data_IF_011999013179
#
_entry.id   IF_011999013179
#
_cell.length_a   1.000
_cell.length_b   1.000
_cell.length_c   1.000
_cell.angle_alpha   90.00
_cell.angle_beta   90.00
_cell.angle_gamma   90.00
#
_symmetry.space_group_name_H-M   'P 1'
#
loop_
_entity.id
_entity.type
_entity.pdbx_description
1 polymer ?
#
# COMPACT_ATOMS: atom_id res chain seq x y z
N UNK A 1 -3.11 0.44 -29.49
CA UNK A 1 -3.01 -0.62 -28.80
C UNK A 1 -1.30 -1.37 -28.97
N UNK A 2 -0.60 -1.01 -27.82
CA UNK A 2 1.30 -1.55 -28.19
C UNK A 2 0.56 -3.01 -27.32
N UNK A 3 1.84 -3.89 -27.95
CA UNK A 3 1.62 -4.98 -27.60
C UNK A 3 2.38 -5.39 -26.02
N UNK A 4 1.51 -5.95 -25.46
CA UNK A 4 2.53 -6.34 -24.33
C UNK A 4 3.53 -7.26 -24.47
N UNK A 5 4.59 -7.23 -23.44
CA UNK A 5 5.65 -8.33 -23.77
C UNK A 5 5.04 -9.52 -22.20
N UNK A 6 5.86 -10.37 -23.05
CA UNK A 6 5.72 -12.02 -22.84
C UNK A 6 5.67 -11.86 -21.79
N UNK A 7 6.78 -11.66 -20.62
CA UNK A 7 7.10 -11.30 -19.14
C UNK A 7 5.79 -10.92 -18.33
N UNK A 8 5.13 -10.22 -19.26
CA UNK A 8 3.62 -9.25 -18.51
C UNK A 8 2.85 -9.97 -17.45
N UNK A 9 2.43 -11.00 -17.70
CA UNK A 9 1.86 -11.69 -17.37
C UNK A 9 2.40 -12.50 -16.37
N UNK A 10 3.42 -13.23 -16.51
CA UNK A 10 4.07 -13.48 -15.10
C UNK A 10 4.44 -12.46 -14.61
N UNK A 11 4.82 -11.45 -14.29
CA UNK A 11 4.65 -10.66 -13.34
C UNK A 11 3.40 -9.67 -12.92
N UNK A 12 2.51 -10.14 -13.66
CA UNK A 12 1.05 -9.02 -13.38
C UNK A 12 -0.19 -9.92 -13.17
N UNK A 13 -0.26 -11.13 -13.36
CA UNK A 13 -1.33 -11.89 -13.55
C UNK A 13 -1.50 -12.43 -12.33
N UNK A 14 -1.32 -12.32 -11.36
CA UNK A 14 -1.83 -11.64 -9.78
C UNK A 14 -2.97 -10.90 -9.03
N UNK A 15 -2.58 -9.71 -10.38
CA UNK A 15 -3.61 -8.42 -9.88
C UNK A 15 -4.56 -8.71 -10.39
N UNK A 16 -5.55 -8.23 -9.96
CA UNK A 16 -7.20 -7.43 -10.00
C UNK A 16 -6.67 -6.76 -11.79
N UNK A 17 -8.22 -7.01 -12.04
CA UNK A 17 -7.81 -6.21 -13.27
C UNK A 17 -7.40 -4.69 -13.29
N UNK A 18 -8.63 -4.03 -12.27
CA UNK A 18 -8.60 -2.25 -12.12
C UNK A 18 -7.10 -2.30 -12.25
N UNK A 19 -6.28 -2.74 -11.70
CA UNK A 19 -4.91 -2.26 -10.75
C UNK A 19 -3.63 -2.80 -12.32
N UNK A 20 -4.39 -4.01 -12.74
CA UNK A 20 -3.77 -4.79 -14.02
C UNK A 20 -3.65 -3.27 -14.93
N UNK A 21 -5.08 -3.32 -15.27
CA UNK A 21 -5.48 -1.75 -16.58
C UNK A 21 -4.56 -0.55 -16.22
N UNK A 22 -4.00 -0.09 -14.82
CA UNK A 22 -3.25 0.91 -14.45
C UNK A 22 -2.12 0.20 -15.42
N UNK A 23 -1.53 -0.58 -14.96
CA UNK A 23 -0.15 -1.10 -15.34
C UNK A 23 0.05 -1.18 -17.10
N UNK A 24 -0.48 -1.98 -17.30
CA UNK A 24 -1.14 -1.67 -19.25
C UNK A 24 -0.92 0.14 -19.79
N UNK A 25 -2.28 0.94 -19.10
CA UNK A 25 -2.08 1.95 -19.41
C UNK A 25 -0.87 2.91 -19.18
N UNK A 26 0.55 2.69 -18.16
CA UNK A 26 1.64 3.01 -17.99
C UNK A 26 2.51 2.35 -19.06
N UNK A 27 2.17 0.82 -19.46
CA UNK A 27 3.05 0.30 -20.44
C UNK A 27 2.79 1.10 -21.79
N UNK A 28 1.48 1.54 -21.98
CA UNK A 28 0.92 2.22 -23.19
C UNK A 28 1.94 3.61 -23.67
N UNK A 29 1.87 4.76 -22.62
CA UNK A 29 1.67 5.73 -22.12
C UNK A 29 3.63 6.45 -22.12
N UNK A 30 4.19 5.52 -21.09
CA UNK A 30 5.55 5.74 -21.10
C UNK A 30 6.64 5.35 -21.92
N UNK A 31 7.13 5.86 -22.86
CA UNK A 31 7.82 5.57 -23.75
C UNK A 31 9.34 5.03 -23.17
N UNK A 32 10.00 5.52 -22.26
CA UNK A 32 11.08 5.40 -21.61
C UNK A 32 10.98 3.91 -20.81
N UNK A 33 9.70 3.74 -19.82
CA UNK A 33 9.73 2.85 -19.66
C UNK A 33 10.03 1.47 -20.44
N UNK A 34 9.35 1.30 -21.77
CA UNK A 34 9.87 0.63 -22.56
C UNK A 34 10.66 0.37 -23.00
N UNK A 35 11.58 1.89 -23.11
CA UNK A 35 13.27 1.79 -23.24
C UNK A 35 13.71 0.97 -22.34
N UNK A 36 13.51 1.20 -20.80
CA UNK A 36 14.12 0.57 -19.89
C UNK A 36 13.83 -0.50 -20.25
N UNK A 37 12.66 -1.21 -20.45
CA UNK A 37 12.39 -2.97 -20.60
C UNK A 37 13.27 -3.78 -21.54
N UNK A 38 13.54 -2.78 -22.70
CA UNK A 38 14.33 -3.43 -24.12
C UNK A 38 15.98 -3.52 -23.02
N UNK A 39 16.31 -2.35 -22.67
CA UNK A 39 17.58 -2.32 -21.51
C UNK A 39 17.86 -3.88 -20.55
N UNK A 40 16.88 -3.89 -19.81
CA UNK A 40 16.60 -5.11 -19.31
C UNK A 40 16.61 -6.65 -19.98
N UNK A 41 16.00 -6.84 -21.30
CA UNK A 41 16.30 -7.43 -22.06
C UNK A 41 17.47 -8.35 -22.50
N UNK A 42 18.14 -6.99 -23.07
CA UNK A 42 19.19 -7.44 -23.52
C UNK A 42 20.84 -7.78 -22.62
N UNK A 43 19.92 -7.92 -21.15
CA UNK A 43 20.93 -8.29 -19.94
C UNK A 43 20.03 -10.08 -19.64
N UNK A 44 18.83 -10.03 -20.00
CA UNK A 44 18.23 -11.32 -19.77
C UNK A 44 18.71 -12.61 -20.36
N UNK A 45 19.54 -13.30 -19.92
CA UNK A 45 20.20 -14.70 -20.06
C UNK A 45 19.11 -15.62 -20.59
N UNK A 46 17.93 -15.68 -20.76
CA UNK A 46 16.89 -16.57 -20.88
C UNK A 46 16.35 -15.96 -22.45
N UNK A 47 16.09 -14.89 -22.72
CA UNK A 47 16.63 -14.19 -24.48
C UNK A 47 17.62 -14.15 -24.91
N UNK A 48 18.48 -13.66 -24.23
CA UNK A 48 20.28 -13.84 -24.51
C UNK A 48 20.84 -14.61 -23.77
N UNK A 49 20.76 -15.77 -24.11
CA UNK A 49 21.66 -16.50 -23.71
C UNK A 49 23.33 -16.41 -23.85
N UNK A 50 24.12 -16.14 -23.22
CA UNK A 50 25.95 -16.00 -23.17
C UNK A 50 26.77 -17.26 -23.35
N UNK A 51 27.29 -17.03 -24.39
CA UNK A 51 28.01 -18.53 -25.08
C UNK A 51 29.87 -18.53 -24.52
N UNK A 52 29.86 -17.21 -24.04
CA UNK A 52 31.11 -16.97 -23.48
C UNK A 52 31.16 -16.72 -21.82
N UNK A 53 32.95 -16.97 -21.21
CA UNK A 53 32.83 -16.61 -20.16
C UNK A 53 32.70 -15.04 -19.44
N UNK A 54 31.85 -14.80 -18.77
CA UNK A 54 31.70 -13.14 -18.15
C UNK A 54 33.21 -12.89 -17.34
N UNK A 55 33.87 -13.44 -17.19
CA UNK A 55 35.05 -13.36 -16.33
C UNK A 55 36.41 -13.03 -17.56
N UNK A 56 36.59 -13.95 -18.86
CA UNK A 56 37.50 -13.52 -19.17
C UNK A 56 37.41 -13.90 -20.62
N UNK A 57 35.90 -14.30 -21.26
CA UNK A 57 35.45 -13.80 -23.05
C UNK A 57 35.97 -15.24 -23.39
N UNK A 58 36.15 -16.30 -22.69
CA UNK A 58 36.41 -17.90 -23.45
C UNK A 58 35.34 -18.42 -23.82
N UNK A 59 35.05 -19.21 -24.30
CA UNK A 59 33.75 -20.44 -24.85
C UNK A 59 34.22 -21.55 -23.99
N UNK A 60 34.74 -22.01 -23.72
CA UNK A 60 35.01 -23.49 -22.71
C UNK A 60 34.64 -23.37 -21.37
N UNK A 61 33.72 -23.89 -21.91
CA UNK A 61 32.43 -24.37 -20.73
C UNK A 61 32.12 -25.66 -20.45
N UNK A 62 32.11 -26.66 -18.75
CA UNK A 62 31.74 -27.43 -18.78
C UNK A 62 30.44 -27.38 -17.68
N UNK A 63 29.45 -28.05 -17.82
CA UNK A 63 28.19 -28.03 -16.88
C UNK A 63 29.06 -28.29 -15.28
N UNK A 64 28.51 -27.48 -14.37
CA UNK A 64 28.32 -27.17 -12.97
C UNK A 64 27.75 -28.55 -12.06
N UNK A 65 27.67 -29.26 -10.99
CA UNK A 65 27.01 -29.79 -10.29
C UNK A 65 25.23 -29.42 -10.09
N UNK A 66 24.74 -27.97 -10.14
CA UNK A 66 24.12 -27.02 -10.33
C UNK A 66 23.58 -26.43 -11.32
N UNK A 67 21.98 -26.55 -11.50
CA UNK A 67 21.55 -26.70 -12.89
C UNK A 67 22.27 -24.84 -13.32
N UNK A 68 22.47 -25.06 -14.86
CA UNK A 68 22.88 -23.84 -15.42
C UNK A 68 24.39 -22.74 -14.89
N UNK A 69 24.54 -23.21 -13.94
CA UNK A 69 25.96 -23.17 -13.34
C UNK A 69 27.15 -24.19 -14.43
N UNK A 70 27.99 -23.27 -14.56
CA UNK A 70 29.11 -23.25 -15.67
C UNK A 70 30.33 -23.14 -15.09
N UNK A 71 31.20 -24.23 -15.07
CA UNK A 71 32.76 -23.54 -14.87
C UNK A 71 33.87 -23.22 -15.90
N UNK A 72 33.97 -22.10 -15.97
CA UNK A 72 35.22 -21.72 -17.04
C UNK A 72 36.25 -22.78 -17.26
N UNK A 73 36.54 -23.19 -18.44
CA UNK A 73 37.65 -24.39 -18.30
C UNK A 73 38.95 -23.04 -18.63
N UNK A 74 39.29 -22.39 -18.84
CA UNK A 74 40.44 -20.86 -19.27
C UNK A 74 40.54 -20.51 -17.64
N UNK A 75 39.97 -19.87 -16.84
CA UNK A 75 39.64 -19.41 -15.75
C UNK A 75 39.61 -19.97 -14.74
N UNK A 76 38.80 -21.18 -14.70
CA UNK A 76 38.18 -21.98 -13.88
C UNK A 76 37.20 -21.50 -12.88
N UNK A 77 36.73 -20.41 -13.23
CA UNK A 77 36.12 -19.77 -12.34
C UNK A 77 34.52 -20.30 -12.48
N UNK A 78 33.17 -20.61 -11.70
CA UNK A 78 31.96 -21.10 -11.44
C UNK A 78 31.68 -19.63 -11.58
N UNK A 79 30.40 -19.68 -12.82
CA UNK A 79 29.40 -18.75 -13.25
C UNK A 79 28.27 -19.25 -13.50
N UNK A 80 26.96 -18.11 -13.88
CA UNK A 80 25.88 -18.49 -14.66
C UNK A 80 25.45 -17.30 -16.14
N UNK A 81 25.08 -18.16 -16.84
CA UNK A 81 24.54 -17.10 -17.57
C UNK A 81 23.87 -15.15 -17.38
N UNK A 82 23.41 -15.66 -16.28
CA UNK A 82 23.24 -14.14 -15.45
C UNK A 82 24.37 -13.28 -14.46
N UNK A 83 25.52 -14.09 -14.44
CA UNK A 83 26.68 -13.51 -14.21
C UNK A 83 27.18 -11.91 -14.61
N UNK A 84 27.25 -11.62 -13.78
CA UNK A 84 27.27 -9.21 -14.19
C UNK A 84 26.09 -8.79 -14.91
N UNK A 85 24.65 -9.42 -14.89
CA UNK A 85 23.91 -8.62 -14.91
C UNK A 85 22.80 -8.57 -13.61
N UNK A 86 21.58 -7.79 -13.81
CA UNK A 86 20.72 -7.41 -12.85
C UNK A 86 20.20 -9.02 -12.17
N UNK A 87 20.13 -10.24 -13.13
CA UNK A 87 19.33 -11.16 -12.68
C UNK A 87 20.74 -12.13 -11.99
N UNK A 88 21.59 -11.58 -11.99
CA UNK A 88 23.06 -12.46 -11.15
C UNK A 88 22.27 -13.24 -9.96
N UNK A 89 22.47 -14.08 -9.40
CA UNK A 89 21.66 -15.21 -8.13
C UNK A 89 20.16 -14.90 -7.73
N UNK A 90 19.62 -15.05 -8.96
CA UNK A 90 18.05 -15.29 -9.45
C UNK A 90 17.91 -16.45 -9.63
N UNK A 91 17.47 -17.23 -9.62
CA UNK A 91 16.23 -18.07 -9.80
C UNK A 91 15.95 -18.00 -11.11
N UNK A 92 15.68 -18.53 -12.43
CA UNK A 92 14.94 -18.20 -13.25
C UNK A 92 13.09 -18.11 -13.39
N UNK A 93 13.03 -18.70 -12.84
CA UNK A 93 11.66 -18.41 -12.59
C UNK A 93 11.18 -17.32 -11.51
N UNK A 94 11.90 -16.42 -11.35
CA UNK A 94 12.13 -15.17 -10.24
C UNK A 94 12.66 -14.29 -11.11
N UNK A 95 12.69 -14.14 -12.55
CA UNK A 95 13.00 -13.06 -13.38
C UNK A 95 12.14 -12.04 -14.10
N UNK A 96 10.94 -12.32 -13.96
CA UNK A 96 9.89 -11.58 -14.00
C UNK A 96 9.92 -10.19 -12.68
N UNK A 97 10.04 -10.94 -12.41
CA UNK A 97 9.96 -9.90 -10.35
C UNK A 97 10.79 -8.65 -11.15
N UNK A 98 11.79 -7.77 -11.40
CA UNK A 98 12.93 -7.52 -11.71
C UNK A 98 12.10 -6.75 -13.54
N UNK A 99 11.39 -7.08 -14.11
CA UNK A 99 10.59 -6.58 -14.80
C UNK A 99 9.31 -5.87 -13.95
N UNK A 100 8.87 -6.63 -13.19
CA UNK A 100 8.02 -6.01 -12.08
C UNK A 100 7.97 -4.73 -11.52
N UNK A 101 9.14 -4.91 -10.91
CA UNK A 101 10.10 -3.87 -9.85
C UNK A 101 10.24 -3.12 -11.34
N UNK A 102 10.77 -2.92 -11.94
CA UNK A 102 11.21 -1.78 -13.18
C UNK A 102 9.96 -0.80 -13.32
N UNK A 103 8.39 -1.69 -13.90
CA UNK A 103 7.54 -0.98 -14.26
C UNK A 103 6.80 -0.21 -13.20
N UNK A 104 7.12 -0.34 -11.88
CA UNK A 104 6.57 -0.11 -10.65
C UNK A 104 7.32 1.36 -10.39
N UNK A 105 8.55 1.83 -11.14
CA UNK A 105 9.30 3.02 -10.81
C UNK A 105 8.33 3.97 -11.43
N UNK A 106 7.68 3.76 -12.44
CA UNK A 106 6.46 4.68 -13.48
C UNK A 106 5.37 4.41 -12.14
N UNK A 107 5.28 3.93 -11.35
CA UNK A 107 4.00 3.61 -10.61
C UNK A 107 3.84 4.91 -9.67
N UNK A 108 3.26 6.05 -9.69
CA UNK A 108 3.06 7.20 -8.80
C UNK A 108 2.39 6.22 -7.51
N UNK A 109 3.11 5.81 -6.79
CA UNK A 109 2.51 4.64 -5.80
C UNK A 109 2.90 4.75 -4.48
N UNK A 110 2.00 4.25 -3.10
CA UNK A 110 2.63 4.10 -2.10
C UNK A 110 3.86 2.96 -1.75
N UNK A 111 4.85 3.26 -1.24
CA UNK A 111 6.28 2.42 -1.08
C UNK A 111 5.24 0.93 -0.94
N UNK A 112 4.58 0.55 -0.34
CA UNK A 112 3.82 -0.70 0.22
C UNK A 112 2.84 -0.84 -1.59
N UNK A 113 2.40 -0.04 -2.10
CA UNK A 113 1.25 -0.26 -3.03
C UNK A 113 2.31 -0.98 -4.18
N UNK A 114 3.55 -0.23 -4.45
CA UNK A 114 4.42 -0.67 -5.62
C UNK A 114 5.06 -1.93 -5.23
N UNK A 115 5.64 -2.24 -4.00
CA UNK A 115 5.99 -3.32 -3.24
C UNK A 115 4.67 -4.77 -3.65
N UNK A 116 3.72 -4.41 -3.62
CA UNK A 116 2.64 -5.02 -3.11
C UNK A 116 2.37 -5.49 -5.19
N UNK A 117 2.23 -4.46 -5.83
CA UNK A 117 1.95 -4.03 -7.79
C UNK A 117 2.83 -5.21 -8.16
N UNK A 118 4.54 -5.29 -7.33
CA UNK A 118 6.02 -5.58 -8.42
C UNK A 118 5.96 -7.46 -7.35
N UNK A 119 4.86 -7.68 -6.92
CA UNK A 119 4.48 -9.37 -6.59
C UNK A 119 6.03 -9.75 -5.10
N UNK A 120 6.48 -8.42 -4.83
CA UNK A 120 7.30 -8.28 -3.83
C UNK A 120 7.08 -7.81 -2.40
N UNK A 121 7.11 -9.01 -1.26
CA UNK A 121 7.26 -9.67 -0.02
C UNK A 121 7.27 -8.25 0.70
N UNK A 122 8.21 -7.69 0.86
CA UNK A 122 8.28 -6.30 1.65
C UNK A 122 9.54 -5.59 1.17
N UNK A 123 9.50 -3.55 1.73
CA UNK A 123 10.24 -3.24 0.94
C UNK A 123 11.54 -3.34 1.10
N UNK A 124 12.64 -4.26 1.83
CA UNK A 124 13.95 -4.49 1.56
C UNK A 124 14.18 -5.39 0.88
N UNK A 125 13.39 -6.43 0.11
CA UNK A 125 13.63 -6.98 -1.10
C UNK A 125 13.23 -6.00 -2.43
N UNK A 126 11.97 -5.44 -2.12
CA UNK A 126 12.44 -4.80 -3.29
C UNK A 126 12.84 -3.71 -3.78
N UNK A 127 13.96 -2.81 -2.42
CA UNK A 127 14.64 -2.09 -2.80
C UNK A 127 16.01 -2.73 -3.22
N UNK A 128 15.87 -4.30 -3.02
CA UNK A 128 17.25 -4.81 -3.09
C UNK A 128 17.33 -5.26 -4.83
N UNK A 129 15.68 -5.11 -5.44
CA UNK A 129 15.76 -5.41 -6.98
C UNK A 129 15.71 -4.36 -7.25
N UNK A 130 15.26 -3.04 -6.99
CA UNK A 130 15.84 -2.09 -7.28
C UNK A 130 17.16 -1.60 -7.70
N UNK A 131 18.10 -1.32 -6.69
CA UNK A 131 19.05 -1.33 -6.23
C UNK A 131 20.06 -2.23 -7.50
N UNK A 132 19.69 -3.40 -8.44
CA UNK A 132 19.91 -4.25 -9.52
C UNK A 132 20.00 -3.53 -10.67
N UNK A 133 18.65 -2.89 -10.47
CA UNK A 133 18.20 -1.68 -11.95
C UNK A 133 18.70 -0.71 -11.67
N UNK A 134 19.37 0.15 -10.73
CA UNK A 134 20.14 1.09 -10.74
C UNK A 134 21.00 1.40 -12.55
N UNK A 135 21.59 0.18 -12.50
CA UNK A 135 22.47 0.53 -13.83
C UNK A 135 21.80 0.82 -15.28
N UNK A 136 20.61 0.56 -15.11
CA UNK A 136 19.69 0.61 -15.95
C UNK A 136 18.81 1.96 -16.21
N UNK A 137 18.71 2.33 -15.06
CA UNK A 137 18.00 3.54 -14.96
C UNK A 137 18.46 5.10 -15.04
N UNK A 138 20.09 4.77 -14.69
CA UNK A 138 20.99 5.85 -14.51
C UNK A 138 21.18 6.56 -16.09
N UNK A 139 21.60 5.83 -16.55
CA UNK A 139 21.72 5.69 -18.41
C UNK A 139 20.45 6.29 -19.15
N UNK A 140 19.12 6.29 -18.43
CA UNK A 140 17.95 6.66 -19.23
C UNK A 140 17.91 7.96 -19.80
N UNK A 141 17.12 8.18 -20.99
CA UNK A 141 16.79 10.02 -21.22
C UNK A 141 16.31 10.37 -20.24
N UNK A 142 16.49 11.93 -20.43
CA UNK A 142 15.77 13.25 -19.65
C UNK A 142 14.98 13.97 -20.26
N UNK A 143 13.57 13.89 -19.92
CA UNK A 143 13.26 13.64 -18.94
C UNK A 143 12.81 11.87 -19.04
N UNK A 144 12.85 11.23 -18.07
CA UNK A 144 12.26 9.73 -17.66
C UNK A 144 10.52 9.84 -17.97
N UNK A 145 9.51 10.99 -18.01
CA UNK A 145 8.48 10.72 -18.07
C UNK A 145 7.91 12.08 -18.69
N UNK A 146 7.10 11.75 -19.71
CA UNK A 146 6.59 13.36 -20.29
C UNK A 146 5.82 14.18 -19.37
N UNK A 147 5.44 13.14 -18.05
CA UNK A 147 4.47 13.90 -17.24
C UNK A 147 5.03 13.65 -15.90
N UNK A 148 5.23 15.15 -15.12
CA UNK A 148 6.76 14.93 -13.73
C UNK A 148 5.38 14.25 -13.18
N UNK A 149 5.94 13.68 -11.92
CA UNK A 149 5.16 13.12 -10.87
C UNK A 149 6.26 12.67 -9.61
N UNK A 150 5.86 12.76 -8.62
CA UNK A 150 6.30 11.82 -7.37
C UNK A 150 6.82 10.37 -8.39
N UNK A 151 7.80 10.03 -8.69
CA UNK A 151 8.71 8.21 -9.26
C UNK A 151 9.59 7.63 -8.45
N UNK A 152 8.94 6.59 -7.86
CA UNK A 152 9.84 6.13 -6.80
C UNK A 152 11.38 5.85 -7.72
N UNK A 153 12.65 6.03 -6.96
CA UNK A 153 14.18 6.33 -7.63
C UNK A 153 14.22 6.96 -8.35
N UNK A 154 13.21 8.00 -9.56
CA UNK A 154 13.58 8.85 -9.54
C UNK A 154 13.81 10.15 -9.11
N UNK A 155 14.79 11.34 -9.15
CA UNK A 155 14.93 12.14 -8.58
C UNK A 155 14.18 13.20 -9.87
N UNK A 156 13.72 14.41 -9.29
CA UNK A 156 12.73 15.71 -9.81
C UNK A 156 13.69 16.24 -11.10
N UNK A 157 15.39 15.89 -11.03
CA UNK A 157 15.78 16.54 -12.37
C UNK A 157 16.02 15.33 -13.43
N UNK A 158 15.51 14.17 -13.26
CA UNK A 158 16.03 13.25 -14.06
C UNK A 158 14.49 13.16 -14.58
N UNK A 159 13.36 13.75 -14.10
CA UNK A 159 11.49 13.89 -14.46
C UNK A 159 11.98 15.45 -15.21
N UNK A 160 13.02 16.48 -15.27
CA UNK A 160 13.22 17.63 -15.72
C UNK A 160 12.42 18.46 -15.08
N UNK A 161 12.37 18.44 -14.22
CA UNK A 161 11.97 19.39 -12.84
C UNK A 161 13.63 20.43 -12.74
N UNK A 162 12.72 21.65 -12.57
CA UNK A 162 13.79 23.26 -12.48
C UNK A 162 13.25 23.82 -11.32
N UNK A 163 13.88 24.44 -10.82
CA UNK A 163 13.56 25.54 -9.24
C UNK A 163 13.13 26.54 -10.08
N UNK A 164 11.68 27.01 -10.08
CA UNK A 164 11.09 27.79 -10.64
C UNK A 164 11.79 30.00 -10.17
N UNK A 165 12.56 29.64 -9.02
CA UNK A 165 12.83 30.69 -8.37
C UNK A 165 14.12 31.26 -9.77
N UNK A 166 15.34 30.10 -9.74
CA UNK A 166 16.61 30.07 -9.95
C UNK A 166 16.92 29.05 -10.80
N UNK A 167 15.83 28.39 -11.73
CA UNK A 167 16.21 27.66 -13.09
C UNK A 167 17.09 26.50 -12.61
N UNK A 168 17.88 26.51 -11.54
CA UNK A 168 18.70 25.33 -11.40
C UNK A 168 17.66 23.92 -11.17
N UNK A 169 18.74 22.99 -11.67
CA UNK A 169 18.23 21.44 -11.89
C UNK A 169 18.29 20.67 -10.55
N UNK A 170 19.07 20.95 -9.57
CA UNK A 170 19.37 20.55 -8.14
C UNK A 170 18.12 20.99 -7.39
N UNK A 171 16.78 20.10 -7.56
CA UNK A 171 15.75 20.05 -6.76
C UNK A 171 16.08 18.98 -5.90
N UNK A 172 14.91 18.40 -4.94
CA UNK A 172 15.08 17.10 -4.14
C UNK A 172 13.77 17.44 -3.63
N UNK A 173 13.10 16.03 -3.74
CA UNK A 173 11.48 15.89 -2.70
C UNK A 173 11.71 16.19 -1.52
N UNK A 174 10.68 16.91 -0.70
CA UNK A 174 10.78 17.19 0.46
C UNK A 174 10.42 15.87 1.59
N UNK A 175 9.31 15.41 0.70
CA UNK A 175 8.67 14.52 1.04
C UNK A 175 8.91 12.85 -0.01
N UNK A 176 8.86 11.65 0.77
CA UNK A 176 8.83 10.63 0.13
C UNK A 176 8.12 9.64 0.53
N UNK A 177 7.16 9.58 -0.50
CA UNK A 177 6.33 9.16 -1.08
C UNK A 177 5.30 9.46 -1.89
N UNK A 178 4.42 9.19 -2.90
CA UNK A 178 3.84 9.66 -3.91
C UNK A 178 2.78 10.97 -3.20
N UNK A 179 3.00 11.70 -3.65
CA UNK A 179 2.35 12.46 -4.01
C UNK A 179 1.52 13.10 -5.51
N UNK A 180 0.42 13.10 -6.08
CA UNK A 180 0.38 14.11 -6.82
C UNK A 180 0.87 15.42 -6.68
N UNK A 181 0.69 15.99 -5.74
CA UNK A 181 1.71 17.59 -5.88
C UNK A 181 2.65 17.31 -4.71
N UNK A 182 3.59 16.99 -4.81
CA UNK A 182 5.01 16.62 -3.99
C UNK A 182 5.38 18.08 -3.71
N UNK A 183 6.19 18.32 -2.20
CA UNK A 183 6.59 19.56 -2.11
C UNK A 183 8.36 19.09 -2.44
N UNK A 184 8.73 20.20 -3.02
CA UNK A 184 9.71 19.90 -3.56
C UNK A 184 11.00 21.62 -2.91
N UNK A 185 12.28 21.36 -3.02
CA UNK A 185 13.14 22.60 -2.26
C UNK A 185 14.41 22.33 -3.19
N UNK A 186 14.72 23.91 -3.71
CA UNK A 186 15.98 23.57 -4.23
C UNK A 186 17.08 23.94 -3.67
N UNK A 187 17.97 22.60 -3.88
CA UNK A 187 19.37 22.74 -2.95
C UNK A 187 19.72 23.76 -3.17
N UNK A 188 20.24 25.09 -4.45
CA UNK A 188 21.35 25.84 -4.90
C UNK A 188 19.81 27.48 -3.83
N UNK A 189 18.88 28.04 -3.93
CA UNK A 189 18.62 29.04 -3.35
C UNK A 189 17.51 28.86 -2.39
N UNK A 190 17.67 27.48 -1.39
CA UNK A 190 16.61 26.71 -0.41
C UNK A 190 15.18 27.07 -1.02
N UNK A 191 14.31 27.63 -2.03
CA UNK A 191 13.26 27.58 -2.11
C UNK A 191 12.78 26.53 -2.06
N UNK A 192 11.48 26.64 -1.52
CA UNK A 192 9.92 25.56 -1.49
C UNK A 192 9.04 26.00 -2.33
N UNK A 193 8.81 25.08 -2.95
CA UNK A 193 7.39 25.23 -3.70
C UNK A 193 7.04 23.40 -3.96
N UNK A 194 5.43 23.65 -4.13
CA UNK A 194 5.14 22.37 -4.96
C UNK A 194 5.12 22.17 -6.18
N UNK A 195 4.65 21.10 -7.12
CA UNK A 195 5.71 20.94 -8.31
C UNK A 195 3.93 21.31 -9.05
N UNK A 196 2.80 21.39 -9.03
CA UNK A 196 1.77 22.12 -9.31
C UNK A 196 0.91 23.11 -8.18
N UNK A 197 1.59 24.01 -8.81
CA UNK A 197 1.29 25.34 -7.71
C UNK A 197 -0.71 25.26 -7.30
N UNK A 198 -1.34 24.94 -8.34
CA UNK A 198 -2.69 24.76 -8.97
C UNK A 198 -3.34 23.83 -8.32
N UNK A 199 -3.18 22.45 -7.77
CA UNK A 199 -3.15 21.55 -8.01
C UNK A 199 -3.70 21.69 -6.27
N UNK A 200 -5.55 21.53 -6.00
CA UNK A 200 -6.15 21.63 -4.48
C UNK A 200 -4.99 20.19 -3.72
N UNK A 201 -4.94 20.54 -2.52
CA UNK A 201 -4.38 19.34 -1.50
C UNK A 201 -5.36 18.48 -1.56
N UNK A 202 -4.99 17.22 -1.49
CA UNK A 202 -5.37 15.55 -1.60
C UNK A 202 -6.33 15.27 -2.91
N UNK A 203 -6.00 16.02 -3.94
CA UNK A 203 -5.81 15.43 -5.31
C UNK A 203 -5.34 14.50 -5.46
N UNK A 204 -6.07 13.18 -5.71
CA UNK A 204 -5.70 11.68 -6.22
C UNK A 204 -4.74 12.06 -7.40
N UNK A 205 -4.44 10.70 -7.79
CA UNK A 205 -2.88 10.53 -9.14
C UNK A 205 -3.59 10.69 -10.11
N UNK A 206 -4.80 10.47 -10.40
CA UNK A 206 -6.14 10.55 -11.67
C UNK A 206 -6.15 11.34 -11.84
N UNK A 207 -5.53 12.37 -11.11
CA UNK A 207 -6.69 14.16 -10.80
C UNK A 207 -7.81 14.25 -10.70
N UNK A 208 -8.67 13.40 -9.84
CA UNK A 208 -9.46 13.18 -9.15
C UNK A 208 -9.16 14.47 -7.93
N UNK A 209 -10.44 14.99 -7.54
CA UNK A 209 -10.34 15.00 -5.75
C UNK A 209 -11.86 14.46 -5.29
N UNK A 210 -12.03 13.65 -4.98
CA UNK A 210 -12.63 12.61 -4.07
C UNK A 210 -13.57 13.70 -2.81
N UNK A 211 -14.71 13.80 -2.79
CA UNK A 211 -15.42 14.43 -1.48
C UNK A 211 -14.90 13.64 -0.23
N UNK A 212 -14.53 14.66 1.18
CA UNK A 212 -14.27 14.11 2.13
C UNK A 212 -15.41 14.34 3.21
N UNK A 213 -15.55 13.94 4.29
CA UNK A 213 -16.39 14.58 5.31
C UNK A 213 -15.61 16.22 5.51
N UNK A 214 -15.99 17.48 6.10
CA UNK A 214 -15.72 18.72 6.98
C UNK A 214 -14.89 18.14 8.06
N UNK A 215 -15.30 17.20 9.06
CA UNK A 215 -13.92 16.54 9.96
C UNK A 215 -13.18 16.33 9.51
N UNK A 216 -13.00 15.33 8.47
CA UNK A 216 -12.03 14.31 7.93
C UNK A 216 -10.68 15.59 7.78
N UNK A 217 -11.00 16.80 6.82
CA UNK A 217 -10.30 17.79 6.40
C UNK A 217 -10.02 18.92 7.28
N UNK A 218 -10.63 19.00 8.42
CA UNK A 218 -10.11 19.76 10.29
C UNK A 218 -9.39 18.79 10.99
N UNK A 219 -9.54 17.47 10.92
CA UNK A 219 -8.54 16.17 11.63
C UNK A 219 -7.41 15.83 11.13
N UNK A 220 -7.31 15.84 9.99
CA UNK A 220 -6.22 16.04 9.52
C UNK A 220 -5.31 17.06 8.31
N UNK A 221 -5.67 18.08 8.93
CA UNK A 221 -4.86 19.74 7.87
C UNK A 221 -3.70 19.66 8.58
N UNK A 222 -3.03 19.08 9.51
CA UNK A 222 -1.38 19.32 9.78
C UNK A 222 -1.08 18.30 9.39
N UNK A 223 -1.50 17.67 8.07
CA UNK A 223 -0.40 16.23 8.20
C UNK A 223 0.27 16.90 6.48
N UNK A 224 1.37 16.34 6.15
CA UNK A 224 2.11 16.68 4.81
C UNK A 224 1.07 16.59 3.66
N UNK A 225 1.56 16.87 2.61
CA UNK A 225 0.84 16.65 1.11
C UNK A 225 0.67 15.63 0.97
N UNK A 226 1.51 14.73 0.91
CA UNK A 226 1.67 13.36 0.95
C UNK A 226 0.66 12.35 1.59
N UNK A 227 0.81 12.61 2.92
CA UNK A 227 0.19 11.81 4.38
C UNK A 227 -1.48 12.39 3.89
N UNK A 228 -1.68 13.84 3.58
CA UNK A 228 -3.09 13.40 3.55
C UNK A 228 -3.72 13.13 1.92
N UNK A 229 -3.30 12.89 0.90
CA UNK A 229 -3.33 12.16 0.01
C UNK A 229 -3.57 10.74 0.15
N UNK A 230 -2.95 10.50 1.11
CA UNK A 230 -2.71 8.98 1.69
C UNK A 230 -4.15 8.79 2.06
N UNK A 231 -4.95 9.52 2.89
CA UNK A 231 -5.76 9.03 3.72
C UNK A 231 -7.26 9.36 2.76
N UNK A 232 -6.65 10.71 1.64
CA UNK A 232 -7.69 10.34 0.83
C UNK A 232 -8.31 9.15 0.06
N UNK A 233 -7.02 8.78 -0.39
CA UNK A 233 -6.67 7.56 -1.32
C UNK A 233 -7.85 6.32 -0.42
N UNK A 234 -7.38 6.42 1.31
CA UNK A 234 -7.98 5.40 2.00
C UNK A 234 -9.38 5.53 2.34
N UNK A 235 -9.38 6.82 2.48
CA UNK A 235 -10.91 7.05 2.84
C UNK A 235 -12.36 6.94 1.07
N UNK A 236 -11.25 6.98 0.13
CA UNK A 236 -12.28 6.86 -1.11
C UNK A 236 -12.27 5.11 -1.55
N UNK A 237 -11.01 4.74 -1.52
CA UNK A 237 -11.17 3.05 -1.59
C UNK A 237 -11.73 2.42 -1.03
N UNK A 238 -12.07 2.39 0.29
CA UNK A 238 -12.30 1.74 1.69
C UNK A 238 -14.30 1.84 1.59
N UNK A 239 -14.76 1.02 1.04
CA UNK A 239 -16.49 1.56 1.56
C UNK A 239 -16.94 0.88 2.69
N UNK A 240 -16.67 -0.05 3.55
CA UNK A 240 -16.25 -0.59 4.70
C UNK A 240 -16.57 0.75 5.52
N UNK A 241 -15.01 0.74 5.34
CA UNK A 241 -14.53 2.32 6.28
C UNK A 241 -15.47 3.26 6.39
N UNK A 242 -16.24 3.55 5.62
CA UNK A 242 -17.22 4.63 5.66
C UNK A 242 -18.60 4.27 5.97
N UNK A 243 -18.88 3.19 5.68
CA UNK A 243 -19.69 2.39 6.60
C UNK A 243 -19.77 2.60 7.98
N UNK A 244 -18.40 2.01 8.75
CA UNK A 244 -18.04 2.20 9.98
C UNK A 244 -17.88 3.59 11.03
N UNK A 245 -17.71 4.16 9.72
CA UNK A 245 -17.70 6.06 10.22
C UNK A 245 -19.29 6.46 10.64
N UNK A 246 -19.82 6.23 9.67
CA UNK A 246 -21.80 6.54 9.43
C UNK A 246 -22.10 6.16 10.80
N UNK A 247 -21.29 4.87 11.62
CA UNK A 247 -21.62 3.96 12.58
C UNK A 247 -21.30 4.45 13.72
N UNK A 248 -19.85 4.97 13.73
CA UNK A 248 -19.37 5.65 14.47
C UNK A 248 -20.01 7.27 14.76
N UNK A 249 -20.60 8.05 13.72
CA UNK A 249 -21.64 9.22 13.75
C UNK A 249 -22.82 9.13 14.46
N UNK A 250 -23.17 7.76 14.21
CA UNK A 250 -24.27 7.37 14.75
C UNK A 250 -24.59 7.33 16.55
N UNK A 251 -22.91 7.36 17.10
CA UNK A 251 -22.72 7.08 18.07
C UNK A 251 -22.28 8.59 18.63
N UNK A 252 -21.71 9.02 18.06
CA UNK A 252 -20.95 9.99 18.89
C UNK A 252 -22.29 11.47 19.04
N UNK A 253 -22.02 11.53 20.62
CA UNK A 253 -23.10 12.27 21.14
C UNK A 253 -22.91 13.64 20.94
N UNK A 254 -21.80 14.60 20.13
CA UNK A 254 -21.31 15.51 19.70
C UNK A 254 -22.74 15.57 18.18
N UNK A 255 -22.86 14.71 17.37
CA UNK A 255 -23.80 14.66 16.36
C UNK A 255 -24.86 14.34 16.32
N UNK A 256 -25.07 13.25 17.05
CA UNK A 256 -26.17 12.38 16.93
C UNK A 256 -26.82 12.87 18.38
N UNK A 257 -28.57 13.18 18.14
CA UNK A 257 -29.22 13.21 19.46
C UNK A 257 -29.53 11.78 20.02
N UNK A 258 -29.25 11.92 21.26
CA UNK A 258 -29.97 10.27 21.91
C UNK A 258 -31.26 10.44 21.87
N UNK A 259 -31.66 9.19 21.62
CA UNK A 259 -33.02 9.01 21.11
C UNK A 259 -33.51 7.95 22.08
N UNK A 260 -33.22 7.23 22.89
CA UNK A 260 -33.73 6.25 23.31
C UNK A 260 -32.41 5.55 25.04
N UNK A 261 -33.04 5.51 25.91
CA UNK A 261 -32.46 5.20 27.41
C UNK A 261 -31.20 3.93 26.82
N UNK A 262 -30.34 3.84 26.80
CA UNK A 262 -29.13 2.74 26.77
C UNK A 262 -29.69 1.62 27.81
N UNK A 263 -30.27 1.68 28.87
CA UNK A 263 -30.57 0.32 29.57
C UNK A 263 -31.95 -0.72 29.79
N UNK A 264 -33.03 0.27 29.47
CA UNK A 264 -34.05 -0.68 28.24
C UNK A 264 -35.01 -0.44 27.12
N UNK A 265 -34.03 0.96 26.43
CA UNK A 265 -34.55 0.93 25.40
C UNK A 265 -35.85 1.44 24.73
N UNK A 266 -35.86 2.38 25.52
CA UNK A 266 -36.92 3.43 25.83
C UNK A 266 -37.22 4.78 25.52
N UNK A 267 -38.01 5.17 25.11
CA UNK A 267 -37.92 6.49 24.48
C UNK A 267 -38.27 7.85 25.40
N UNK A 268 -38.48 7.58 26.76
CA UNK A 268 -39.40 8.42 27.48
C UNK A 268 -38.55 8.85 28.34
N UNK A 269 -36.86 9.81 27.82
CA UNK A 269 -35.78 10.22 28.49
C UNK A 269 -36.22 12.00 28.92
N UNK A 270 -35.52 12.43 29.66
CA UNK A 270 -35.04 13.63 30.19
C UNK A 270 -34.21 14.14 30.63
N UNK A 271 -33.92 15.75 30.27
CA UNK A 271 -32.57 15.56 31.07
C UNK A 271 -32.81 16.07 32.19
N UNK A 272 -31.31 15.66 32.72
CA UNK A 272 -31.49 16.52 34.42
C UNK A 272 -30.54 17.47 34.31
N UNK A 273 -31.43 18.86 34.88
CA UNK A 273 -31.56 19.84 34.86
C UNK A 273 -29.90 20.39 35.97
N UNK A 274 -29.19 21.02 35.22
CA UNK A 274 -28.19 21.22 35.89
C UNK A 274 -26.71 21.61 34.68
N UNK A 275 -25.52 22.30 35.19
CA UNK A 275 -24.97 22.54 34.33
C UNK A 275 -23.87 20.55 33.62
N UNK A 276 -24.15 19.87 33.99
CA UNK A 276 -23.98 18.24 33.80
C UNK A 276 -24.90 17.70 32.60
N UNK A 277 -24.51 17.01 31.51
CA UNK A 277 -25.28 16.70 30.33
C UNK A 277 -25.70 14.84 30.69
N UNK A 278 -26.22 15.21 31.99
CA UNK A 278 -26.96 13.99 32.64
C UNK A 278 -28.74 13.80 31.51
N UNK A 279 -29.30 12.91 31.51
CA UNK A 279 -30.37 12.53 31.27
C UNK A 279 -30.54 11.32 32.19
N UNK A 280 -31.82 11.21 32.65
CA UNK A 280 -32.82 10.14 32.77
C UNK A 280 -33.74 9.37 32.06
N UNK A 281 -34.39 8.47 32.11
CA UNK A 281 -35.12 7.60 32.02
C UNK A 281 -36.52 7.15 32.80
N UNK A 282 -37.87 7.38 32.52
CA UNK A 282 -38.76 7.13 33.51
C UNK A 282 -38.96 5.85 33.31
N UNK A 283 -38.85 5.25 32.56
CA UNK A 283 -39.17 3.64 32.61
C UNK A 283 -38.74 2.70 33.01
N UNK A 284 -36.92 3.44 33.60
CA UNK A 284 -35.83 2.21 34.06
C UNK A 284 -35.66 2.75 35.39
N UNK A 285 -36.31 4.20 35.75
CA UNK A 285 -35.02 5.00 37.12
C UNK A 285 -33.51 5.00 36.36
N UNK A 286 -33.01 4.67 35.68
CA UNK A 286 -31.79 4.86 35.46
C UNK A 286 -31.26 6.64 35.12
N UNK A 287 -30.28 6.82 35.51
CA UNK A 287 -29.44 8.02 35.01
C UNK A 287 -27.63 7.90 34.46
N UNK A 288 -28.08 8.88 33.06
CA UNK A 288 -26.70 8.06 32.11
C UNK A 288 -26.28 9.46 31.43
N UNK A 289 -24.98 9.58 31.35
CA UNK A 289 -25.13 11.04 29.32
C UNK A 289 -25.16 9.91 28.06
N UNK A 290 -25.09 10.86 27.39
CA UNK A 290 -25.66 10.56 26.28
C UNK A 290 -24.43 9.92 25.33
N UNK A 291 -22.90 9.45 25.56
CA UNK A 291 -22.30 8.46 25.43
C UNK A 291 -22.25 7.14 26.33
N UNK A 292 -23.43 7.12 27.42
CA UNK A 292 -23.52 5.60 27.68
C UNK A 292 -23.94 4.62 26.83
N UNK A 293 -23.34 3.42 26.93
CA UNK A 293 -23.60 2.23 25.98
C UNK A 293 -22.45 2.64 24.33
N UNK A 294 -22.19 3.70 24.38
CA UNK A 294 -21.72 3.43 22.87
C UNK A 294 -19.95 3.71 23.12
N UNK A 295 -19.22 3.48 22.48
CA UNK A 295 -17.52 3.63 22.09
C UNK A 295 -16.62 4.60 22.47
N UNK A 296 -17.75 5.76 23.11
CA UNK A 296 -17.33 6.81 23.63
C UNK A 296 -17.63 7.03 25.12
N UNK A 297 -18.06 5.58 25.53
CA UNK A 297 -18.30 5.85 27.03
C UNK A 297 -17.39 6.48 27.71
N UNK A 298 -17.49 7.25 28.90
CA UNK A 298 -16.24 7.74 29.68
C UNK A 298 -14.84 8.16 29.24
N UNK A 299 -14.93 8.87 27.82
CA UNK A 299 -14.24 9.67 27.30
C UNK A 299 -14.89 11.27 27.56
N UNK A 300 -13.52 11.99 27.35
CA UNK A 300 -13.14 13.51 27.57
C UNK A 300 -13.56 13.59 25.99
N UNK A 301 -14.55 14.90 25.77
CA UNK A 301 -15.27 15.34 24.49
C UNK A 301 -14.04 15.66 23.61
N UNK A 302 -12.91 16.05 24.09
CA UNK A 302 -11.71 16.90 23.43
C UNK A 302 -11.51 15.68 22.57
N UNK A 303 -11.41 14.48 23.24
CA UNK A 303 -10.66 13.10 22.72
C UNK A 303 -11.29 12.07 21.41
N UNK A 304 -13.13 12.72 21.21
CA UNK A 304 -14.01 11.79 20.64
C UNK A 304 -13.18 11.51 19.19
N UNK A 305 -12.91 12.75 18.56
CA UNK A 305 -12.44 13.07 16.97
C UNK A 305 -11.06 11.91 16.84
N UNK A 306 -10.50 11.50 18.16
CA UNK A 306 -9.38 10.46 18.26
C UNK A 306 -9.48 9.10 17.88
N UNK A 307 -11.12 9.00 17.74
CA UNK A 307 -11.50 7.20 17.53
C UNK A 307 -11.52 7.39 15.92
N UNK A 308 -12.05 8.60 15.00
CA UNK A 308 -12.23 8.67 13.64
C UNK A 308 -11.06 8.52 13.19
N UNK A 309 -9.96 9.16 13.58
CA UNK A 309 -8.34 9.42 13.29
C UNK A 309 -7.86 7.90 13.01
N UNK A 310 -8.00 7.12 14.36
CA UNK A 310 -7.53 5.62 14.54
C UNK A 310 -8.34 4.81 13.55
N UNK A 311 -9.73 5.04 13.87
CA UNK A 311 -10.32 3.97 12.49
C UNK A 311 -10.18 4.20 11.11
N UNK A 312 -9.30 5.66 10.75
CA UNK A 312 -9.20 5.95 9.50
C UNK A 312 -7.70 5.04 9.06
N UNK A 313 -6.76 5.10 10.08
CA UNK A 313 -5.60 4.62 10.18
C UNK A 313 -5.59 3.37 9.90
N UNK A 314 -6.13 2.81 10.75
CA UNK A 314 -6.18 1.39 10.53
C UNK A 314 -6.59 0.42 9.35
N UNK A 315 -6.99 1.22 8.21
CA UNK A 315 -7.25 0.88 6.70
C UNK A 315 -5.64 1.47 6.06
N UNK A 316 -5.26 1.26 6.62
CA UNK A 316 -3.15 2.08 6.16
C UNK A 316 -2.37 1.98 6.58
N UNK A 317 -1.35 1.26 5.70
CA UNK A 317 -0.29 0.62 6.24
C UNK A 317 1.30 1.61 6.67
N UNK A 318 0.61 2.42 8.00
CA UNK A 318 1.31 3.21 9.00
C UNK A 318 2.93 2.34 9.09
N UNK A 319 4.19 3.04 9.44
CA UNK A 319 4.92 2.80 9.89
C UNK A 319 5.21 3.56 11.36
N UNK A 320 5.20 3.07 12.67
CA UNK A 320 5.05 3.29 13.73
C UNK A 320 5.05 4.77 14.24
N UNK A 321 6.24 4.75 13.65
CA UNK A 321 6.70 6.63 13.80
C UNK A 321 5.75 7.51 13.33
N UNK A 322 5.37 7.15 11.96
CA UNK A 322 4.77 8.06 11.09
C UNK A 322 3.25 8.01 11.60
N UNK A 323 2.33 6.99 12.20
CA UNK A 323 1.33 6.65 12.58
C UNK A 323 0.82 8.01 13.62
N UNK A 324 1.58 7.69 14.23
CA UNK A 324 1.53 8.68 15.82
C UNK A 324 1.35 10.25 15.54
N UNK A 325 2.42 10.88 14.43
CA UNK A 325 2.31 12.35 14.69
C UNK A 325 0.74 12.54 13.32
N UNK A 326 0.53 11.72 12.39
CA UNK A 326 -0.46 11.71 11.66
C UNK A 326 -1.71 11.63 12.15
N UNK A 327 -1.96 10.39 13.72
CA UNK A 327 -3.35 10.85 14.26
C UNK A 327 -3.51 11.80 15.47
N UNK A 328 -2.20 12.39 15.85
CA UNK A 328 -1.83 13.24 16.53
C UNK A 328 -1.89 12.66 18.39
N UNK A 329 -1.27 11.21 18.55
CA UNK A 329 -1.80 9.92 19.66
C UNK A 329 0.02 10.74 20.05
N UNK A 330 -0.11 10.54 21.22
CA UNK A 330 1.64 10.44 21.91
C UNK A 330 2.11 8.69 22.11
N UNK A 331 1.40 8.29 21.94
CA UNK A 331 2.09 6.82 22.37
C UNK A 331 1.23 5.60 21.80
N UNK A 332 1.95 4.59 21.35
CA UNK A 332 1.30 3.27 20.99
C UNK A 332 0.30 2.83 21.76
N UNK A 333 0.72 2.69 23.03
CA UNK A 333 -0.60 2.21 24.32
C UNK A 333 -1.64 3.37 23.77
N UNK A 334 -1.85 4.52 23.66
CA UNK A 334 -3.14 5.67 23.59
C UNK A 334 -3.28 4.78 22.54
N UNK A 335 -2.69 4.61 21.19
CA UNK A 335 -3.34 4.45 20.32
C UNK A 335 -3.99 2.62 20.22
N UNK A 336 -3.56 2.04 20.86
CA UNK A 336 -4.44 0.46 21.11
C UNK A 336 -5.39 0.52 22.05
N UNK A 337 -5.26 1.94 22.60
CA UNK A 337 -6.74 1.93 23.65
C UNK A 337 -7.67 2.34 22.69
N UNK A 338 -7.55 2.84 22.00
CA UNK A 338 -8.99 3.65 21.03
C UNK A 338 -9.20 2.58 19.82
N UNK A 339 -7.85 1.64 19.43
CA UNK A 339 -8.36 0.46 18.56
C UNK A 339 -9.36 -0.23 19.45
N UNK A 340 -8.71 -0.35 20.62
CA UNK A 340 -9.80 -1.47 21.47
C UNK A 340 -11.33 -1.06 21.43
N UNK A 341 -11.33 0.23 21.64
CA UNK A 341 -12.81 0.86 21.57
C UNK A 341 -13.78 0.83 20.49
N UNK A 342 -13.10 0.54 19.39
CA UNK A 342 -13.74 0.34 18.03
C UNK A 342 -14.09 -1.30 18.05
N UNK A 343 -13.58 -1.66 18.58
CA UNK A 343 -13.99 -3.50 18.24
C UNK A 343 -14.82 -3.73 18.36
N UNK A 344 -16.24 -3.06 19.09
CA UNK A 344 -17.52 -3.28 18.88
C UNK A 344 -17.76 -3.06 17.71
N UNK A 345 -18.08 -1.83 16.93
CA UNK A 345 -18.00 -1.90 15.65
C UNK A 345 -17.41 -2.92 14.67
N UNK A 346 -16.39 -3.10 14.82
CA UNK A 346 -16.15 -4.64 13.77
C UNK A 346 -17.02 -5.39 14.12
N UNK A 347 -17.19 -5.86 15.16
CA UNK A 347 -17.76 -7.11 15.57
C UNK A 347 -19.22 -7.04 14.58
N UNK A 348 -19.80 -6.07 14.76
CA UNK A 348 -20.91 -5.69 13.93
C UNK A 348 -20.69 -6.46 12.49
N UNK A 349 -20.22 -6.51 11.70
CA UNK A 349 -19.37 -6.59 10.32
C UNK A 349 -19.53 -8.71 10.21
N UNK A 350 -20.19 -9.33 10.82
CA UNK A 350 -20.57 -10.69 10.87
C UNK A 350 -19.76 -11.49 10.04
N UNK A 351 -18.60 -11.44 9.75
CA UNK A 351 -17.37 -12.10 9.21
C UNK A 351 -17.57 -11.45 7.64
N UNK A 352 -17.84 -9.97 7.22
CA UNK A 352 -17.91 -9.59 5.83
C UNK A 352 -16.20 -9.37 5.75
N UNK A 353 -15.69 -8.84 4.80
CA UNK A 353 -14.60 -8.88 4.60
C UNK A 353 -13.88 -7.11 4.71
N UNK A 354 -13.14 -6.70 5.74
CA UNK A 354 -12.87 -5.22 5.78
C UNK A 354 -12.75 -4.13 5.10
N UNK A 355 -12.15 -5.39 3.73
CA UNK A 355 -11.52 -4.46 2.49
C UNK A 355 -11.69 -5.46 1.37
N UNK A 356 -11.84 -5.19 0.40
CA UNK A 356 -11.95 -5.91 -0.84
C UNK A 356 -10.60 -6.33 -1.35
N UNK A 357 -9.53 -5.77 -0.95
CA UNK A 357 -8.39 -5.95 -0.88
C UNK A 357 -7.54 -6.58 -0.02
N UNK A 358 -7.44 -7.24 -0.05
CA UNK A 358 -6.35 -7.99 1.22
C UNK A 358 -4.85 -7.79 0.91
N UNK A 359 -4.72 -7.06 2.49
CA UNK A 359 -3.32 -6.53 2.61
C UNK A 359 -2.74 -6.49 3.82
N UNK A 360 -1.45 -6.17 4.12
CA UNK A 360 -0.84 -6.24 5.43
C UNK A 360 -1.51 -4.58 6.02
N UNK A 361 -2.90 -4.52 6.90
CA UNK A 361 -4.06 -3.58 7.52
C UNK A 361 -3.24 -3.93 8.79
N UNK A 362 -3.24 -2.84 9.27
CA UNK A 362 -3.31 -2.09 10.93
C UNK A 362 -4.52 -2.80 11.51
N UNK A 363 -4.17 -4.00 12.49
CA UNK A 363 -5.49 -4.61 13.50
C UNK A 363 -6.22 -5.57 12.81
N UNK A 364 -5.63 -6.05 11.47
CA UNK A 364 -6.49 -6.86 10.86
C UNK A 364 -5.90 -7.68 10.41
N UNK A 365 -6.28 -9.58 10.66
CA UNK A 365 -5.88 -10.20 9.98
C UNK A 365 -6.12 -10.34 8.82
N UNK A 366 -5.51 -11.68 8.08
CA UNK A 366 -5.80 -11.94 6.73
C UNK A 366 -7.22 -12.32 6.57
N UNK A 367 -7.29 -13.44 7.68
CA UNK A 367 -9.01 -13.88 7.73
C UNK A 367 -10.11 -12.95 7.64
N UNK A 368 -9.91 -11.79 8.53
CA UNK A 368 -10.83 -10.60 8.42
C UNK A 368 -11.03 -10.09 7.35
N UNK A 369 -9.53 -10.08 6.58
CA UNK A 369 -10.11 -9.31 5.36
C UNK A 369 -10.40 -10.28 4.22
N UNK A 370 -10.51 -11.32 4.62
CA UNK A 370 -11.54 -12.31 3.33
C UNK A 370 -10.63 -13.32 3.17
N UNK A 371 -9.39 -13.39 3.38
CA UNK A 371 -8.43 -14.73 3.18
C UNK A 371 -9.19 -16.00 3.47
N UNK A 372 -9.08 -16.60 2.89
CA UNK A 372 -9.77 -18.29 3.16
C UNK A 372 -8.50 -19.64 2.92
N UNK A 373 -8.31 -20.40 3.79
CA UNK A 373 -7.74 -21.77 2.96
C UNK A 373 -8.17 -21.84 1.69
N UNK A 374 -7.27 -22.19 0.74
CA UNK A 374 -7.55 -22.72 -0.41
C UNK A 374 -7.58 -24.31 -0.13
N UNK A 375 -7.40 -25.31 0.44
CA UNK A 375 -7.77 -26.19 0.74
C UNK A 375 -9.06 -26.54 1.91
N UNK A 376 -9.08 -26.11 2.66
CA UNK A 376 -10.29 -26.25 3.76
C UNK A 376 -11.48 -24.67 3.97
N UNK A 377 -11.40 -24.44 2.97
CA UNK A 377 -11.92 -22.66 3.46
C UNK A 377 -12.27 -21.59 4.44
N UNK A 378 -11.05 -22.28 5.50
CA UNK A 378 -11.46 -21.68 6.71
C UNK A 378 -11.05 -20.42 6.62
N UNK A 379 -11.57 -19.30 7.66
CA UNK A 379 -10.96 -17.88 7.38
C UNK A 379 -9.61 -18.09 8.68
N UNK A 380 -9.29 -19.24 9.55
CA UNK A 380 -8.18 -19.29 10.73
C UNK A 380 -6.81 -19.43 9.65
N UNK A 381 -6.56 -18.56 9.18
CA UNK A 381 -4.95 -18.17 8.40
C UNK A 381 -4.69 -17.59 9.10
N UNK A 382 -2.86 -17.65 9.71
CA UNK A 382 -1.84 -16.75 9.40
C UNK A 382 -0.65 -16.98 8.93
N UNK A 383 -0.27 -16.04 9.04
CA UNK A 383 1.35 -15.63 8.74
C UNK A 383 2.27 -16.29 8.88
N UNK A 384 3.21 -17.23 8.20
CA UNK A 384 4.61 -17.74 9.21
C UNK A 384 5.42 -16.64 9.41
N UNK A 385 5.43 -16.72 9.92
CA UNK A 385 6.96 -15.16 10.82
C UNK A 385 8.29 -15.03 9.49
N UNK A 386 8.72 -13.99 9.31
CA UNK A 386 9.57 -13.58 8.78
C UNK A 386 10.98 -14.64 8.30
N UNK A 387 11.05 -15.74 8.75
CA UNK A 387 12.00 -16.52 8.87
C UNK A 387 11.86 -17.68 7.76
N UNK A 388 10.94 -17.80 7.09
CA UNK A 388 11.16 -19.32 6.27
C UNK A 388 11.50 -18.97 4.59
N UNK A 389 12.30 -19.84 3.56
CA UNK A 389 12.51 -19.60 2.70
C UNK A 389 11.07 -19.95 1.55
N UNK A 390 11.02 -19.86 0.78
CA UNK A 390 11.77 -18.05 -0.02
C UNK A 390 11.37 -16.86 0.60
N UNK A 391 12.29 -16.26 1.03
CA UNK A 391 12.27 -14.90 1.36
C UNK A 391 10.67 -13.85 0.88
N UNK A 392 10.51 -14.31 -0.22
CA UNK A 392 9.42 -13.07 -1.01
C UNK A 392 8.17 -13.29 -1.50
N UNK A 393 7.15 -14.19 -0.74
CA UNK A 393 5.88 -14.37 -0.77
C UNK A 393 5.49 -14.63 0.98
N UNK A 394 4.44 -13.98 1.15
CA UNK A 394 3.93 -14.32 2.48
C UNK A 394 3.37 -15.71 2.60
N UNK A 395 3.79 -16.78 3.18
CA UNK A 395 3.22 -18.12 3.37
C UNK A 395 2.44 -17.66 4.17
N UNK A 396 1.39 -18.22 4.13
CA UNK A 396 -0.28 -18.05 4.65
C UNK A 396 0.08 -19.85 5.15
N UNK A 397 -0.73 -19.67 6.53
CA UNK A 397 -0.69 -21.31 7.30
C UNK A 397 -2.13 -21.28 7.39
N UNK A 398 -2.96 -22.65 7.32
CA UNK A 398 -4.22 -22.80 7.93
C UNK A 398 -3.82 -23.51 9.25
N UNK A 399 -4.50 -22.54 10.25
CA UNK A 399 -4.51 -23.33 11.36
C UNK A 399 -5.62 -24.56 11.44
N UNK A 400 -6.69 -24.51 10.70
CA UNK A 400 -7.86 -25.86 10.62
C UNK A 400 -7.61 -26.74 9.93
N UNK A 401 -6.63 -26.76 8.81
CA UNK A 401 -5.88 -28.31 8.45
C UNK A 401 -4.42 -28.31 8.00
N UNK A 402 -3.88 -27.67 8.38
CA UNK A 402 -2.64 -27.37 8.13
C UNK A 402 -2.04 -27.16 6.80
N UNK A 403 -2.73 -27.06 5.93
CA UNK A 403 -2.70 -26.77 4.78
C UNK A 403 -1.96 -25.07 4.39
N UNK A 404 -0.80 -25.32 3.73
CA UNK A 404 0.26 -23.92 3.56
C UNK A 404 0.22 -23.15 1.91
N UNK A 405 -0.09 -22.42 1.69
CA UNK A 405 -0.29 -21.63 0.34
C UNK A 405 0.39 -19.88 0.70
N UNK A 406 0.81 -19.68 -0.68
CA UNK A 406 1.26 -18.44 -0.86
C UNK A 406 0.07 -17.26 -0.77
N UNK A 407 0.02 -15.80 -0.50
CA UNK A 407 -1.15 -15.58 -0.70
C UNK A 407 -0.95 -15.02 -2.66
N UNK A 408 -0.01 -15.11 -3.32
CA UNK A 408 -0.18 -14.80 -4.49
C UNK A 408 -0.53 -16.00 -5.34
N UNK A 409 -0.75 -17.13 -4.84
CA UNK A 409 -1.37 -18.19 -5.26
C UNK A 409 -2.71 -18.13 -4.50
N UNK A 410 -3.50 -17.62 -3.65
CA UNK A 410 -4.65 -17.56 -3.38
C UNK A 410 -5.06 -16.25 -4.21
N UNK A 411 -4.17 -15.13 -4.87
CA UNK A 411 -4.97 -14.21 -5.24
C UNK A 411 -5.32 -14.63 -6.94
N UNK A 412 -3.95 -15.28 -7.58
CA UNK A 412 -4.33 -16.08 -8.70
C UNK A 412 -5.81 -16.43 -8.98
N UNK A 413 -5.81 -17.75 -7.83
CA UNK A 413 -7.22 -18.68 -7.74
C UNK A 413 -8.23 -17.79 -7.67
N UNK A 414 -8.04 -16.50 -7.15
CA UNK A 414 -9.19 -15.68 -6.45
C UNK A 414 -10.18 -15.36 -7.83
N UNK A 415 -8.58 -14.59 -8.96
CA UNK A 415 -8.78 -13.95 -10.29
C UNK A 415 -9.30 -15.56 -10.95
N UNK A 416 -8.37 -16.56 -11.32
CA UNK A 416 -8.98 -17.47 -12.33
C UNK A 416 -10.43 -18.39 -11.98
N UNK A 417 -10.82 -18.32 -10.83
CA UNK A 417 -11.93 -18.56 -10.14
C UNK A 417 -13.54 -17.69 -10.72
N UNK A 418 -12.87 -17.07 -10.73
CA UNK A 418 -13.82 -15.56 -10.83
C UNK A 418 -14.78 -15.26 -9.91
N UNK A 419 -14.22 -15.49 -8.87
CA UNK A 419 -15.05 -15.03 -7.36
C UNK A 419 -14.78 -13.36 -7.40
N UNK A 420 -15.78 -13.02 -7.80
CA UNK A 420 -16.33 -12.02 -7.88
C UNK A 420 -17.11 -12.37 -6.60
N UNK A 421 -16.75 -11.72 -5.60
CA UNK A 421 -17.92 -11.96 -4.12
C UNK A 421 -19.34 -11.25 -4.94
N UNK A 422 -20.38 -12.22 -5.15
CA UNK A 422 -21.75 -11.88 -4.62
C UNK A 422 -21.69 -11.42 -3.16
N UNK A 423 -20.67 -10.53 -3.12
CA UNK A 423 -20.93 -9.15 -1.42
C UNK A 423 -21.76 -8.40 -1.80
N UNK A 424 -23.52 -8.66 -1.95
CA UNK A 424 -24.32 -7.71 -3.16
C UNK A 424 -23.81 -6.23 -1.87
N UNK A 425 -24.30 -5.46 -2.99
CA UNK A 425 -24.39 -4.04 -2.81
C UNK A 425 -23.57 -3.28 -1.78
#
# INVERSE_FOLDING_TARGET
MISLPVWFSDAFGHLEKQDADVLIHLWETEPVLREAAARLDKSNPVLNPTTHCPYCGSDRYVPSTREREFRCLTCLRQSSPATGTPFADLHRRKYYILYAVLVTFWVNGYIEDVVWLSGCHNKINWKEYARRLEPIRVDLPVPVTPFPRYLHGFPPEQQGMTCPSCRAHRVVYSEQMPAANPSLSCQVCQHRFVMHPLMPRGTLRDGSQPEVPAWFRKEFAHTSNADYEHLVTIWHREPVLRELVDRLDEQNPELNRLQECPYCHNHHIFPLGGHSEGFGCKACGETFVASTGTVFSNMPKDRYWALYRVLVLLWGQWLRKRMLPVSRISTVGQFLVYERRLQPLFAELQGRPVTPRPRWLMGFTLGEQGVRCLHCQSSNVDTEGRTVWPRDEPKINCAACGHSFMLREWLRHRVDTGVEENAGL
#
